data_IF_933269391079
#
_entry.id   IF_933269391079
#
_cell.length_a   1.000
_cell.length_b   1.000
_cell.length_c   1.000
_cell.angle_alpha   90.00
_cell.angle_beta   90.00
_cell.angle_gamma   90.00
#
_symmetry.space_group_name_H-M   'P 1'
#
loop_
_entity.id
_entity.type
_entity.pdbx_description
1 polymer ?
#
# COMPACT_ATOMS: atom_id res chain seq x y z
N UNK A 1 46.57 0.21 -61.91
CA UNK A 1 45.98 1.26 -62.90
C UNK A 1 44.31 0.98 -61.86
N UNK A 2 43.49 2.24 -61.68
CA UNK A 2 42.49 2.46 -61.94
C UNK A 2 41.36 1.98 -60.53
N UNK A 3 41.64 2.83 -59.31
CA UNK A 3 41.14 3.82 -58.83
C UNK A 3 39.39 3.63 -58.95
N UNK A 4 39.16 3.64 -57.46
CA UNK A 4 37.61 4.18 -57.70
C UNK A 4 36.87 4.45 -56.13
N UNK A 5 37.25 5.02 -55.13
CA UNK A 5 36.84 6.39 -54.06
C UNK A 5 35.42 5.79 -53.30
N UNK A 6 36.13 6.09 -52.34
CA UNK A 6 35.31 5.91 -50.64
C UNK A 6 34.70 7.13 -50.83
N UNK A 7 33.13 7.04 -50.81
CA UNK A 7 32.00 8.60 -50.14
C UNK A 7 31.94 7.80 -49.32
N UNK A 8 32.62 8.59 -48.10
CA UNK A 8 31.43 8.78 -46.82
C UNK A 8 29.80 8.93 -46.95
N UNK A 9 29.08 8.66 -46.61
CA UNK A 9 27.61 9.40 -46.02
C UNK A 9 27.75 9.73 -44.78
N UNK A 10 27.64 10.87 -44.94
CA UNK A 10 27.55 11.78 -43.21
C UNK A 10 25.94 11.39 -43.06
N UNK A 11 25.50 11.02 -42.24
CA UNK A 11 24.43 11.13 -41.56
C UNK A 11 24.45 12.07 -40.07
N UNK A 12 24.30 13.34 -40.11
CA UNK A 12 23.98 14.10 -39.57
C UNK A 12 22.78 14.02 -38.75
N UNK A 13 23.00 13.60 -37.98
CA UNK A 13 21.07 13.49 -36.49
C UNK A 13 21.79 14.71 -35.74
N UNK A 14 21.62 16.19 -36.37
CA UNK A 14 21.25 17.74 -35.59
C UNK A 14 20.20 17.26 -34.43
N UNK A 15 20.58 17.52 -33.19
CA UNK A 15 20.04 18.10 -31.99
C UNK A 15 19.49 17.15 -30.77
N UNK A 16 20.16 16.75 -30.11
CA UNK A 16 19.68 16.50 -28.76
C UNK A 16 18.71 18.12 -28.59
N UNK A 17 17.70 18.13 -28.57
CA UNK A 17 17.14 19.40 -28.35
C UNK A 17 16.56 19.32 -26.85
N UNK A 18 17.12 20.47 -26.22
CA UNK A 18 17.15 20.83 -24.97
C UNK A 18 16.06 20.65 -24.15
N UNK A 19 16.71 19.51 -23.04
CA UNK A 19 15.80 19.17 -21.98
C UNK A 19 15.09 20.15 -21.20
N UNK A 20 13.94 20.82 -21.77
CA UNK A 20 13.59 22.05 -20.98
C UNK A 20 13.08 21.44 -20.17
N UNK A 21 13.97 22.35 -18.87
CA UNK A 21 13.25 22.08 -17.61
C UNK A 21 11.55 22.36 -17.73
N UNK A 22 10.97 20.82 -16.82
CA UNK A 22 9.42 21.30 -16.73
C UNK A 22 9.51 22.73 -15.55
N UNK A 23 9.42 24.36 -16.15
CA UNK A 23 9.09 25.25 -15.29
C UNK A 23 7.90 24.97 -14.46
N UNK A 24 8.22 25.65 -13.07
CA UNK A 24 7.18 24.97 -12.14
C UNK A 24 5.30 26.00 -12.34
N UNK A 25 4.87 24.97 -12.61
CA UNK A 25 3.38 25.62 -12.89
C UNK A 25 2.68 26.71 -12.32
N UNK A 26 2.20 27.42 -13.15
CA UNK A 26 1.59 29.01 -12.74
C UNK A 26 0.27 28.70 -11.56
N UNK A 27 0.47 29.91 -10.90
CA UNK A 27 -0.71 30.19 -10.19
C UNK A 27 -2.37 30.12 -10.54
N UNK A 28 -3.34 28.75 -10.43
CA UNK A 28 -4.46 29.22 -10.95
C UNK A 28 -4.94 27.78 -11.40
N UNK A 29 -4.14 26.58 -11.09
CA UNK A 29 -4.87 25.26 -11.98
C UNK A 29 -5.18 24.57 -10.82
N UNK A 30 -6.49 24.69 -10.30
CA UNK A 30 -7.08 23.77 -9.38
C UNK A 30 -7.08 22.64 -9.80
N UNK A 31 -6.61 21.37 -9.84
CA UNK A 31 -7.12 19.73 -10.40
C UNK A 31 -7.60 19.38 -9.12
N UNK A 32 -8.66 19.47 -9.91
CA UNK A 32 -10.21 19.05 -8.72
C UNK A 32 -9.79 17.80 -9.40
N UNK A 33 -9.29 16.70 -8.52
CA UNK A 33 -9.34 15.17 -8.41
C UNK A 33 -10.60 14.66 -7.78
N UNK A 34 -11.47 15.04 -8.67
CA UNK A 34 -12.93 13.86 -8.57
C UNK A 34 -12.57 12.40 -8.13
N UNK A 35 -12.81 12.08 -7.16
CA UNK A 35 -12.88 10.68 -6.57
C UNK A 35 -13.90 9.86 -7.66
N UNK A 36 -13.74 8.51 -7.96
CA UNK A 36 -14.45 7.69 -8.52
C UNK A 36 -15.75 7.70 -7.70
N UNK A 37 -17.01 7.51 -8.38
CA UNK A 37 -18.41 8.16 -8.01
C UNK A 37 -18.83 6.04 -7.69
N UNK A 38 -18.99 6.25 -6.39
CA UNK A 38 -19.77 4.73 -6.61
C UNK A 38 -21.13 4.55 -7.48
N UNK A 39 -21.46 3.49 -7.96
CA UNK A 39 -22.31 3.08 -9.10
C UNK A 39 -24.01 3.42 -7.81
N UNK A 40 -24.85 4.12 -7.81
CA UNK A 40 -26.05 4.33 -7.06
C UNK A 40 -27.12 2.88 -7.88
N UNK A 41 -27.17 1.73 -7.10
CA UNK A 41 -27.81 0.56 -7.37
C UNK A 41 -29.56 1.53 -7.14
N UNK A 42 -29.96 1.47 -8.53
CA UNK A 42 -31.51 1.93 -8.44
C UNK A 42 -32.09 0.90 -8.51
N UNK A 43 -33.31 1.04 -6.94
CA UNK A 43 -33.90 0.06 -6.64
C UNK A 43 -34.91 -0.10 -8.14
N UNK A 44 -34.82 -1.35 -8.96
CA UNK A 44 -36.21 -0.88 -10.12
C UNK A 44 -36.32 -2.57 -10.47
N UNK A 45 -37.44 -3.11 -9.87
CA UNK A 45 -37.91 -4.21 -10.31
C UNK A 45 -37.33 -5.10 -11.26
N UNK A 46 -37.41 -6.40 -11.46
CA UNK A 46 -37.62 -7.34 -12.37
C UNK A 46 -36.71 -7.52 -13.55
N UNK A 47 -35.14 -8.29 -13.20
CA UNK A 47 -34.50 -9.23 -13.88
C UNK A 47 -34.48 -10.94 -13.03
N UNK A 48 -34.90 -11.52 -13.62
CA UNK A 48 -34.53 -13.12 -13.10
C UNK A 48 -32.99 -12.72 -13.41
N UNK A 49 -32.11 -13.66 -12.56
CA UNK A 49 -30.74 -13.98 -12.45
C UNK A 49 -30.03 -13.48 -11.11
N UNK A 50 -30.53 -13.02 -10.13
CA UNK A 50 -30.27 -13.30 -8.72
C UNK A 50 -29.44 -14.90 -8.81
N UNK A 51 -27.80 -14.48 -9.06
CA UNK A 51 -26.63 -15.45 -8.80
C UNK A 51 -26.80 -14.97 -6.97
N UNK A 52 -27.22 -15.83 -6.16
CA UNK A 52 -26.97 -15.80 -5.07
C UNK A 52 -25.61 -14.63 -4.63
N UNK A 53 -25.92 -13.97 -3.87
CA UNK A 53 -24.78 -13.35 -3.03
C UNK A 53 -24.07 -15.01 -2.67
N UNK A 54 -23.50 -15.47 -3.33
CA UNK A 54 -22.58 -16.21 -2.48
C UNK A 54 -21.70 -15.85 -1.40
N UNK A 55 -22.36 -16.08 -0.33
CA UNK A 55 -21.82 -14.73 1.37
C UNK A 55 -20.47 -15.05 1.37
N UNK A 56 -19.66 -14.49 0.57
CA UNK A 56 -18.44 -14.46 0.52
C UNK A 56 -17.72 -15.42 1.78
N UNK A 57 -17.83 -16.62 1.63
CA UNK A 57 -17.14 -17.47 3.17
C UNK A 57 -15.38 -16.93 3.26
N UNK A 58 -15.04 -17.03 4.47
CA UNK A 58 -13.64 -17.14 4.66
C UNK A 58 -13.33 -18.84 4.25
N UNK A 59 -12.32 -18.88 3.88
CA UNK A 59 -11.56 -20.34 3.43
C UNK A 59 -11.60 -21.03 5.21
N UNK A 60 -11.96 -22.30 4.95
CA UNK A 60 -12.29 -23.53 5.69
C UNK A 60 -10.36 -23.22 6.81
N UNK A 61 -10.33 -22.80 8.20
CA UNK A 61 -8.64 -22.96 8.79
C UNK A 61 -8.66 -24.43 9.68
N UNK A 62 -7.37 -25.30 9.17
CA UNK A 62 -7.53 -26.45 9.59
C UNK A 62 -7.81 -26.07 11.36
N UNK A 63 -8.01 -27.28 11.83
CA UNK A 63 -7.86 -26.79 13.18
C UNK A 63 -6.86 -27.94 14.42
N UNK A 64 -6.14 -28.41 13.50
CA UNK A 64 -5.10 -29.62 14.19
C UNK A 64 -4.27 -28.70 14.66
N UNK A 65 -3.74 -28.91 16.36
CA UNK A 65 -2.55 -27.82 16.41
C UNK A 65 -1.33 -28.61 16.25
N UNK A 66 -0.84 -30.02 16.11
CA UNK A 66 0.26 -30.36 14.93
C UNK A 66 0.73 -29.76 13.86
N UNK A 67 -0.17 -29.25 13.09
CA UNK A 67 -0.35 -28.34 11.91
C UNK A 67 0.21 -27.01 12.09
N UNK A 68 -0.33 -26.61 12.77
CA UNK A 68 -0.65 -25.15 13.08
C UNK A 68 0.70 -24.76 13.54
N UNK A 69 1.35 -25.63 14.70
CA UNK A 69 2.72 -25.77 15.05
C UNK A 69 3.77 -25.90 14.36
N UNK A 70 3.76 -26.39 13.38
CA UNK A 70 4.48 -26.92 12.39
C UNK A 70 4.60 -26.22 11.02
N UNK A 71 3.41 -25.79 10.77
CA UNK A 71 3.45 -24.74 9.13
C UNK A 71 2.82 -24.07 9.36
N UNK A 72 3.22 -22.61 8.64
CA UNK A 72 2.43 -21.53 9.00
C UNK A 72 1.24 -21.57 7.52
N UNK A 73 -0.26 -21.67 8.24
CA UNK A 73 -1.44 -21.88 7.91
C UNK A 73 -1.44 -20.94 7.20
N UNK A 74 -2.08 -20.27 5.81
CA UNK A 74 -2.96 -19.18 5.13
C UNK A 74 -1.61 -18.23 4.91
N UNK A 75 -0.48 -18.80 4.64
CA UNK A 75 0.74 -17.94 3.74
C UNK A 75 0.63 -18.19 2.38
N UNK A 76 0.54 -19.53 2.29
CA UNK A 76 0.27 -19.19 0.70
C UNK A 76 -1.21 -19.56 0.22
N UNK A 77 -1.06 -18.53 -0.89
CA UNK A 77 -2.31 -18.18 -1.43
C UNK A 77 -2.98 -19.11 -2.75
N UNK A 78 -1.64 -19.69 -3.28
CA UNK A 78 -1.56 -20.72 -4.38
C UNK A 78 -2.30 -21.98 -4.40
N UNK A 79 -3.30 -22.36 -5.46
CA UNK A 79 -3.97 -23.75 -5.27
C UNK A 79 -2.69 -25.11 -5.13
N UNK A 80 -1.77 -24.56 -6.17
CA UNK A 80 -0.93 -25.87 -6.27
C UNK A 80 0.47 -25.43 -5.36
N UNK A 81 0.03 -24.82 -4.40
CA UNK A 81 1.28 -24.76 -4.03
C UNK A 81 1.39 -25.27 -2.20
N UNK A 82 2.46 -25.39 -1.65
CA UNK A 82 2.70 -26.11 -0.50
C UNK A 82 2.77 -25.18 0.66
N UNK A 83 2.32 -25.37 1.88
CA UNK A 83 2.30 -24.14 3.24
C UNK A 83 3.93 -24.19 3.81
N UNK A 84 4.53 -23.33 4.06
CA UNK A 84 5.97 -23.11 4.53
C UNK A 84 5.86 -23.35 5.92
N UNK A 85 7.23 -24.47 5.73
CA UNK A 85 7.21 -24.73 7.04
C UNK A 85 7.76 -23.71 7.92
N UNK A 86 7.48 -23.84 9.69
CA UNK A 86 8.42 -22.66 10.48
C UNK A 86 9.55 -23.03 10.52
N UNK A 87 10.53 -22.27 10.35
CA UNK A 87 11.99 -22.43 10.77
C UNK A 87 12.49 -22.04 12.87
N UNK A 88 13.76 -22.94 12.69
CA UNK A 88 14.26 -22.42 13.98
C UNK A 88 14.07 -21.28 14.21
N UNK A 89 14.16 -20.71 16.11
CA UNK A 89 14.54 -19.11 16.04
C UNK A 89 15.29 -18.82 15.69
N UNK A 90 16.87 -19.32 15.34
CA UNK A 90 17.84 -19.34 14.90
C UNK A 90 18.11 -18.73 13.42
N UNK A 91 17.31 -18.80 12.59
CA UNK A 91 17.02 -18.74 11.17
C UNK A 91 16.28 -16.98 11.30
N UNK A 92 15.27 -16.98 12.16
CA UNK A 92 14.64 -15.78 12.50
C UNK A 92 15.72 -14.54 13.05
N UNK A 93 15.66 -13.47 12.34
CA UNK A 93 16.24 -12.02 12.75
C UNK A 93 16.01 -11.48 14.18
N UNK A 94 17.13 -10.89 14.89
CA UNK A 94 16.74 -10.51 16.83
C UNK A 94 15.68 -9.56 16.32
N UNK A 95 15.86 -8.70 15.82
CA UNK A 95 14.77 -7.79 16.25
C UNK A 95 13.07 -8.21 16.02
N UNK A 96 13.20 -9.36 15.45
CA UNK A 96 11.76 -9.83 15.54
C UNK A 96 11.27 -10.35 17.10
N UNK A 97 12.37 -10.62 17.65
CA UNK A 97 11.92 -10.92 19.16
C UNK A 97 12.06 -9.74 19.96
N UNK A 98 12.75 -8.55 19.32
CA UNK A 98 12.41 -6.89 20.51
C UNK A 98 11.60 -6.42 19.83
N UNK A 99 10.93 -6.80 19.42
CA UNK A 99 9.49 -6.22 18.73
C UNK A 99 8.60 -5.97 20.30
N UNK A 100 7.36 -4.89 20.01
CA UNK A 100 6.96 -5.04 21.64
C UNK A 100 5.19 -5.32 20.69
N UNK A 101 5.48 -6.38 21.33
CA UNK A 101 4.02 -7.39 21.09
C UNK A 101 2.62 -7.16 22.28
N UNK A 102 2.72 -6.24 23.34
CA UNK A 102 2.15 -5.97 24.69
C UNK A 102 1.49 -4.86 24.07
N UNK A 103 0.78 -3.95 24.86
CA UNK A 103 -0.38 -2.57 24.59
C UNK A 103 0.83 -1.50 23.90
N UNK A 104 0.47 -0.65 23.41
CA UNK A 104 1.40 0.37 22.85
C UNK A 104 1.80 1.71 24.28
N UNK A 105 3.35 1.77 23.56
CA UNK A 105 4.03 2.87 25.08
C UNK A 105 2.66 3.93 24.95
N UNK A 106 3.36 4.30 26.23
CA UNK A 106 2.08 5.90 26.34
C UNK A 106 3.26 6.80 26.39
N UNK A 107 2.70 7.92 25.94
CA UNK A 107 3.23 9.18 25.53
C UNK A 107 4.49 9.46 26.62
N UNK A 108 4.16 9.22 27.99
CA UNK A 108 5.06 9.77 29.17
C UNK A 108 6.59 8.70 28.96
N UNK A 109 6.21 7.32 28.16
CA UNK A 109 7.12 6.51 28.34
C UNK A 109 8.51 6.96 26.93
N UNK A 110 7.62 7.80 26.25
CA UNK A 110 8.33 7.83 25.03
C UNK A 110 9.40 9.08 25.06
N UNK A 111 10.79 9.03 24.16
CA UNK A 111 11.50 10.21 24.81
C UNK A 111 10.87 11.35 23.91
N UNK A 112 10.81 12.84 24.18
CA UNK A 112 10.56 13.63 23.42
C UNK A 112 11.18 13.75 22.13
N UNK A 113 12.72 13.71 22.50
CA UNK A 113 13.37 14.11 20.83
C UNK A 113 13.14 12.41 20.03
N UNK A 114 12.25 11.67 20.21
CA UNK A 114 11.95 10.59 19.21
C UNK A 114 10.90 11.05 18.22
N UNK A 115 10.88 10.56 17.15
CA UNK A 115 9.76 10.66 16.05
C UNK A 115 8.35 10.20 16.62
N UNK A 116 8.68 8.77 17.19
CA UNK A 116 7.81 8.46 17.57
C UNK A 116 5.97 9.17 18.63
N UNK A 117 7.23 9.94 19.81
CA UNK A 117 6.78 11.12 20.47
C UNK A 117 5.63 11.66 20.18
N UNK A 118 6.13 11.99 18.35
CA UNK A 118 5.62 13.43 18.11
C UNK A 118 4.28 13.03 17.55
N UNK A 119 4.89 11.89 16.73
CA UNK A 119 3.32 11.05 16.26
C UNK A 119 2.22 10.90 17.16
N UNK A 120 2.40 10.32 17.96
CA UNK A 120 1.29 9.69 19.52
C UNK A 120 0.88 11.24 19.92
N UNK A 121 1.98 12.43 20.23
CA UNK A 121 1.35 13.28 20.72
C UNK A 121 0.38 14.43 19.50
N UNK A 122 0.76 14.01 18.18
CA UNK A 122 -0.77 14.89 17.02
C UNK A 122 -1.61 14.15 16.68
N UNK A 123 -1.39 12.40 17.18
CA UNK A 123 -2.49 11.74 17.44
C UNK A 123 -3.48 12.00 18.59
N UNK A 124 -3.59 12.57 19.67
CA UNK A 124 -3.98 12.98 20.88
C UNK A 124 -4.61 14.35 20.31
N UNK A 125 -3.57 15.01 19.80
CA UNK A 125 -4.05 16.32 19.23
C UNK A 125 -5.19 16.19 18.12
N UNK A 126 -5.33 15.41 17.64
CA UNK A 126 -6.34 15.44 16.11
C UNK A 126 -7.50 14.54 17.19
N UNK A 127 -7.53 13.49 18.25
CA UNK A 127 -8.49 13.27 18.85
C UNK A 127 -9.43 14.21 19.34
N UNK A 128 -8.38 15.17 20.19
CA UNK A 128 -8.64 16.05 21.20
C UNK A 128 -9.89 16.98 20.18
N UNK A 129 -8.96 17.72 19.07
CA UNK A 129 -9.83 18.03 18.18
C UNK A 129 -11.24 17.99 17.67
N UNK A 130 -11.26 16.55 17.04
CA UNK A 130 -12.60 15.31 16.56
C UNK A 130 -13.76 15.69 18.27
N UNK A 131 -12.77 15.95 19.36
CA UNK A 131 -13.88 15.79 20.57
C UNK A 131 -14.33 17.22 20.69
N UNK A 132 -13.67 18.20 20.58
CA UNK A 132 -14.28 19.66 20.40
C UNK A 132 -15.04 20.01 19.25
N UNK A 133 -14.36 19.71 18.39
CA UNK A 133 -15.58 19.41 17.13
C UNK A 133 -17.06 18.72 16.77
N UNK A 134 -17.07 17.82 17.58
CA UNK A 134 -18.30 16.63 17.54
C UNK A 134 -19.42 17.52 18.08
N UNK A 135 -19.37 18.86 18.28
CA UNK A 135 -20.85 19.50 18.78
C UNK A 135 -20.57 20.71 18.03
N UNK A 136 -19.72 21.15 17.00
CA UNK A 136 -19.64 22.79 16.35
C UNK A 136 -20.47 22.28 15.04
N UNK A 137 -21.93 23.39 14.71
CA UNK A 137 -22.98 22.97 13.91
C UNK A 137 -21.78 24.38 12.68
N UNK A 138 -21.47 23.08 11.60
CA UNK A 138 -20.24 24.12 10.86
C UNK A 138 -19.41 24.82 10.99
#
# INVERSE_FOLDING_TARGET
>A
MAARQLFGATRTWAGWGVREFLEPAAPGRLLIRDYAKKPAVKMGKLAKGAVASDALKDPEVCTDPVQLTTYAMGVNIYKEGQDVPLKPNAEYPEWLFEMNVGPPKKLEELDPESREYWRLLRKHNIWRHNRLSKNRKF
#
